data_IF_162952619612
#
_entry.id   IF_162952619612
#
_cell.length_a   1.000
_cell.length_b   1.000
_cell.length_c   1.000
_cell.angle_alpha   90.00
_cell.angle_beta   90.00
_cell.angle_gamma   90.00
#
_symmetry.space_group_name_H-M   'P 1'
#
loop_
_entity.id
_entity.type
_entity.pdbx_description
1 polymer ?
#
# COMPACT_ATOMS: atom_id res chain seq x y z
N UNK A 1 14.71 0.05 2.45
CA UNK A 1 13.28 1.03 1.90
C UNK A 1 13.25 2.46 1.56
N UNK A 2 14.08 3.16 2.72
CA UNK A 2 13.95 5.02 2.80
C UNK A 2 14.48 5.64 1.16
N UNK A 3 15.46 5.04 0.88
CA UNK A 3 16.21 5.45 -0.21
C UNK A 3 15.36 5.62 -1.65
N UNK A 4 14.96 4.33 -1.90
CA UNK A 4 13.92 3.80 -3.22
C UNK A 4 12.37 4.90 -3.22
N UNK A 5 12.37 5.40 -1.83
CA UNK A 5 10.79 6.24 -1.36
C UNK A 5 11.42 7.86 -1.35
N UNK A 6 12.44 8.27 -1.76
CA UNK A 6 13.15 9.52 -1.80
C UNK A 6 13.73 9.58 -3.16
N UNK A 7 13.63 8.33 -3.81
CA UNK A 7 14.28 8.89 -5.31
C UNK A 7 13.57 9.83 -6.23
N UNK A 8 14.38 10.81 -6.53
CA UNK A 8 13.93 11.29 -7.74
C UNK A 8 13.81 10.63 -8.96
N UNK A 9 14.48 9.47 -9.48
CA UNK A 9 13.75 9.08 -10.68
C UNK A 9 13.10 7.90 -10.45
N UNK A 10 12.39 7.06 -9.26
CA UNK A 10 11.62 6.13 -9.26
C UNK A 10 10.35 6.62 -8.85
N UNK A 11 9.07 6.49 -9.36
CA UNK A 11 7.82 6.01 -8.82
C UNK A 11 7.03 5.15 -8.20
N UNK A 12 7.13 5.15 -6.36
CA UNK A 12 7.41 4.50 -5.87
C UNK A 12 5.50 4.45 -5.79
N UNK A 13 5.06 3.20 -6.59
CA UNK A 13 3.21 2.70 -6.41
C UNK A 13 3.36 1.51 -5.14
N UNK A 14 2.96 1.76 -4.20
CA UNK A 14 2.91 1.03 -3.37
C UNK A 14 0.73 0.49 -3.03
N UNK A 15 0.92 -0.62 -2.47
CA UNK A 15 -0.80 -1.57 -2.48
C UNK A 15 -1.44 -1.31 -4.29
N UNK A 16 -0.57 -1.56 -5.44
CA UNK A 16 -0.45 -1.47 -6.63
C UNK A 16 -0.17 -3.20 -6.76
N UNK A 17 -0.94 -3.39 -8.01
CA UNK A 17 -0.92 -4.71 -8.52
C UNK A 17 -0.89 -4.13 -9.66
N UNK A 18 0.11 -4.96 -11.12
CA UNK A 18 0.20 -5.09 -12.52
C UNK A 18 -1.42 -5.70 -13.13
N UNK A 19 -2.43 -5.19 -13.50
CA UNK A 19 -3.21 -5.48 -13.73
C UNK A 19 -3.17 -6.24 -15.50
N UNK A 20 -2.41 -5.18 -16.44
CA UNK A 20 -2.34 -6.25 -17.82
C UNK A 20 -1.06 -5.26 -18.33
N UNK A 21 -0.11 -5.93 -18.95
CA UNK A 21 0.47 -5.18 -20.24
C UNK A 21 0.86 -5.82 -21.04
N UNK A 22 0.60 -4.64 -22.23
CA UNK A 22 0.62 -4.93 -23.57
C UNK A 22 2.00 -4.17 -24.23
N UNK A 23 2.05 -4.85 -25.80
CA UNK A 23 3.28 -4.40 -26.21
C UNK A 23 4.27 -5.49 -26.42
N UNK A 24 5.33 -4.84 -27.22
CA UNK A 24 6.60 -5.68 -27.40
C UNK A 24 8.11 -5.01 -26.88
N UNK A 25 9.00 -5.53 -27.11
CA UNK A 25 10.35 -5.00 -26.16
C UNK A 25 10.51 -3.72 -26.40
N UNK A 26 10.97 -2.61 -25.88
CA UNK A 26 10.90 -1.82 -26.38
C UNK A 26 9.81 -0.35 -26.39
N UNK A 27 8.19 -0.88 -26.49
CA UNK A 27 7.05 -0.11 -26.43
C UNK A 27 6.19 -1.07 -25.55
N UNK A 28 6.07 -0.95 -24.13
CA UNK A 28 5.29 -1.56 -23.26
C UNK A 28 4.51 -0.17 -22.48
N UNK A 29 2.85 -1.14 -22.80
CA UNK A 29 1.74 -0.34 -22.36
C UNK A 29 1.32 -1.09 -20.93
N UNK A 30 1.64 -0.87 -19.71
CA UNK A 30 1.03 -1.65 -18.30
C UNK A 30 -0.33 -0.66 -18.12
N UNK A 31 -0.47 -1.37 -17.62
CA UNK A 31 -1.99 -0.75 -16.53
C UNK A 31 -1.45 -1.69 -15.35
N UNK A 32 -1.49 -0.31 -14.23
CA UNK A 32 -1.71 -0.73 -12.94
C UNK A 32 -2.93 -0.33 -12.12
N UNK A 33 -3.03 -1.31 -11.03
CA UNK A 33 -4.48 -1.09 -10.26
C UNK A 33 -3.91 -0.55 -8.84
N UNK A 34 -3.89 0.41 -9.02
CA UNK A 34 -3.77 0.90 -7.48
C UNK A 34 -4.83 0.98 -6.54
N UNK A 35 -4.93 -0.13 -5.32
CA UNK A 35 -6.11 -0.31 -4.56
C UNK A 35 -6.03 0.93 -3.48
N UNK A 36 -7.44 1.37 -3.54
CA UNK A 36 -7.97 1.97 -2.68
C UNK A 36 -7.54 1.50 -1.65
N UNK A 37 -6.43 2.41 -0.44
CA UNK A 37 -6.30 2.48 0.68
C UNK A 37 -7.91 3.02 1.50
N UNK A 38 -8.29 3.70 1.54
CA UNK A 38 -9.66 4.40 1.86
C UNK A 38 -9.22 5.35 3.14
N UNK A 39 -8.02 5.82 2.59
CA UNK A 39 -7.23 7.07 3.51
C UNK A 39 -7.09 7.81 2.27
N UNK A 40 -6.63 9.45 2.42
CA UNK A 40 -6.40 10.11 1.68
C UNK A 40 -4.50 10.52 1.87
N UNK A 41 -3.72 9.88 1.21
CA UNK A 41 -2.33 9.34 1.43
C UNK A 41 -1.73 10.91 1.59
N UNK A 42 -2.16 12.24 0.71
CA UNK A 42 -1.78 13.71 0.97
C UNK A 42 -1.35 13.40 2.22
N UNK A 43 -2.70 13.72 2.60
CA UNK A 43 -3.03 14.49 4.34
C UNK A 43 -2.53 13.35 5.27
N UNK A 44 -1.94 11.81 5.16
CA UNK A 44 -1.67 11.04 6.47
C UNK A 44 -0.36 11.12 6.33
N UNK A 45 -0.46 11.51 8.21
CA UNK A 45 1.21 11.47 8.75
C UNK A 45 1.55 10.53 9.53
N UNK A 46 0.96 9.30 9.15
CA UNK A 46 1.36 8.00 10.08
C UNK A 46 1.41 7.92 11.32
N UNK A 47 0.71 9.07 12.20
CA UNK A 47 0.57 8.87 13.15
C UNK A 47 0.12 7.86 14.25
N UNK A 48 -0.71 7.07 13.96
CA UNK A 48 -1.37 5.62 14.16
C UNK A 48 -3.14 6.03 15.08
N UNK A 49 -3.35 7.05 15.70
CA UNK A 49 -4.53 7.10 16.44
C UNK A 49 -5.52 6.68 15.99
N UNK A 50 -5.69 6.54 14.33
CA UNK A 50 -6.90 5.99 13.77
C UNK A 50 -6.82 4.38 14.25
N UNK A 51 -6.08 3.46 14.73
CA UNK A 51 -6.25 2.20 14.79
C UNK A 51 -6.18 2.12 16.00
N UNK A 52 -5.96 2.87 16.77
CA UNK A 52 -6.35 3.31 18.38
C UNK A 52 -7.86 3.17 18.79
N UNK A 53 -8.46 4.14 18.43
CA UNK A 53 -9.76 3.86 18.14
C UNK A 53 -10.78 3.13 17.60
N UNK A 54 -10.44 1.70 16.68
CA UNK A 54 -10.66 1.40 15.60
C UNK A 54 -11.40 0.16 16.57
N UNK A 55 -13.06 0.18 16.59
CA UNK A 55 -13.53 -1.71 17.25
C UNK A 55 -13.53 -2.46 16.60
N UNK A 56 -12.85 -2.29 15.34
CA UNK A 56 -13.01 -3.86 14.66
C UNK A 56 -11.33 -4.45 14.71
N UNK A 57 -11.49 -5.88 14.81
CA UNK A 57 -10.48 -6.20 14.99
C UNK A 57 -10.04 -7.95 14.05
N UNK A 58 -9.10 -8.09 13.07
CA UNK A 58 -8.82 -8.78 12.16
C UNK A 58 -7.54 -9.41 12.39
N UNK A 59 -7.38 -10.74 12.34
CA UNK A 59 -5.88 -11.67 11.78
C UNK A 59 -5.23 -11.10 11.35
N UNK A 60 -4.04 -10.59 11.86
CA UNK A 60 -2.67 -9.85 11.07
C UNK A 60 -2.09 -11.08 10.23
N UNK A 61 -2.50 -10.40 8.87
CA UNK A 61 -1.52 -11.25 8.14
C UNK A 61 -0.20 -11.31 8.04
N UNK A 62 0.45 -10.42 8.16
CA UNK A 62 1.85 -9.93 8.10
C UNK A 62 2.18 -10.69 9.16
N UNK A 63 1.89 -11.15 10.48
CA UNK A 63 2.13 -12.56 11.61
C UNK A 63 1.16 -13.41 10.97
N UNK A 64 1.04 -13.86 10.23
CA UNK A 64 0.57 -14.75 9.84
C UNK A 64 -0.53 -15.41 10.98
N UNK A 65 -1.14 -14.77 10.80
CA UNK A 65 -2.27 -14.90 12.04
C UNK A 65 -1.85 -14.85 13.45
N UNK A 66 -1.27 -14.97 13.85
CA UNK A 66 -0.18 -15.28 14.90
C UNK A 66 -0.96 -13.84 15.89
N UNK A 67 -0.90 -13.05 15.99
CA UNK A 67 -1.58 -11.49 16.09
C UNK A 67 -2.73 -11.26 15.61
N UNK A 68 -3.45 -9.57 16.62
CA UNK A 68 -4.61 -9.19 15.72
C UNK A 68 -4.09 -8.06 15.43
N UNK A 69 -4.50 -7.70 14.38
CA UNK A 69 -4.28 -6.10 13.56
C UNK A 69 -6.28 -5.71 14.34
N UNK A 70 -6.01 -4.19 13.57
CA UNK A 70 -6.93 -3.34 13.35
C UNK A 70 -7.69 -3.28 11.68
N UNK A 71 -9.05 -2.89 11.30
CA UNK A 71 -9.23 -2.95 10.06
C UNK A 71 -8.34 -1.76 9.47
N UNK A 72 -8.41 -0.64 10.26
CA UNK A 72 -6.95 0.46 9.66
C UNK A 72 -5.88 0.25 9.98
N UNK A 73 -4.79 0.05 9.32
CA UNK A 73 -3.57 -0.81 9.60
C UNK A 73 -2.19 -0.18 8.74
N UNK A 74 -1.54 -0.42 9.34
CA UNK A 74 0.16 -0.49 8.56
C UNK A 74 0.73 -1.47 9.05
N UNK A 75 1.36 -2.57 7.73
CA UNK A 75 1.85 -3.51 8.58
C UNK A 75 3.51 -3.26 8.69
#
# INVERSE_FOLDING_TARGET
MMDVGRHPNIQLLTNSEVAEVKGKAGDFRVKILQKARYVKIEDCTSCGECSKVCPIVVPNEYEIGLGARKAIYRP
#
